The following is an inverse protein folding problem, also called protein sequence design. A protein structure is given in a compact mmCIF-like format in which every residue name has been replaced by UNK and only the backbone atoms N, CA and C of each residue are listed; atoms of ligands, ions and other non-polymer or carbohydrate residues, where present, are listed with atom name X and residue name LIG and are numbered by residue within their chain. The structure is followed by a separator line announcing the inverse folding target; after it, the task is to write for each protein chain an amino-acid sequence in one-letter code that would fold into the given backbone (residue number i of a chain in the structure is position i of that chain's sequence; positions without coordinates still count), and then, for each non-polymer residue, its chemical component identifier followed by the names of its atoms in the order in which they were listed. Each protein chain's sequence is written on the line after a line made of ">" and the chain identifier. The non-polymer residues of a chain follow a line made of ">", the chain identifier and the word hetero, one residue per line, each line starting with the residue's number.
data_IF_982183015831
#
_entry.id   IF_982183015831
#
_cell.length_a   1.000
_cell.length_b   1.000
_cell.length_c   1.000
_cell.angle_alpha   90.00
_cell.angle_beta   90.00
_cell.angle_gamma   90.00
#
_symmetry.space_group_name_H-M   'P 1'
#
loop_
_entity.id
_entity.type
_entity.pdbx_description
1 polymer ?
#
# COMPACT_ATOMS: atom_id res chain seq x y z
N UNK A 1 -2.45 -10.96 -16.20
CA UNK A 1 -2.36 -10.02 -15.11
C UNK A 1 -2.24 -8.73 -15.20
N UNK A 2 -3.07 -8.10 -13.94
CA UNK A 2 -2.80 -6.71 -14.55
C UNK A 2 -3.16 -5.76 -12.78
N UNK A 3 -2.62 -4.34 -12.98
CA UNK A 3 -2.47 -3.39 -12.12
C UNK A 3 -3.59 -3.60 -11.37
N UNK A 4 -4.88 -3.33 -11.96
CA UNK A 4 -5.97 -3.90 -11.09
C UNK A 4 -6.12 -4.82 -10.45
N UNK A 5 -5.65 -6.20 -10.93
CA UNK A 5 -5.55 -7.33 -9.46
C UNK A 5 -4.87 -7.28 -8.08
N UNK A 6 -3.21 -6.07 -8.49
CA UNK A 6 -2.63 -5.83 -7.40
C UNK A 6 -3.22 -4.37 -6.43
N UNK A 7 -4.10 -3.44 -7.13
CA UNK A 7 -4.81 -2.61 -5.86
C UNK A 7 -5.68 -3.09 -5.63
N UNK A 8 -6.47 -4.20 -6.27
CA UNK A 8 -7.93 -5.02 -5.29
C UNK A 8 -7.49 -5.84 -4.26
N UNK A 9 -6.25 -6.25 -4.12
CA UNK A 9 -5.07 -6.79 -2.93
C UNK A 9 -5.03 -5.88 -2.15
N UNK A 10 -4.09 -4.35 -2.58
CA UNK A 10 -3.81 -3.62 -1.72
C UNK A 10 -4.47 -3.45 -0.79
N UNK A 11 -6.12 -2.58 -1.82
CA UNK A 11 -7.38 -2.24 -1.13
C UNK A 11 -7.88 -3.00 0.51
N UNK A 12 -7.32 -4.41 0.29
CA UNK A 12 -7.65 -5.10 1.80
C UNK A 12 -7.04 -5.02 2.61
N UNK A 13 -5.31 -4.53 2.67
CA UNK A 13 -4.98 -4.73 3.56
C UNK A 13 -4.80 -3.60 4.31
N UNK A 14 -4.86 -3.27 5.61
CA UNK A 14 -5.69 -1.97 6.59
C UNK A 14 -4.03 -1.94 7.58
N UNK A 15 -3.99 -0.53 7.47
CA UNK A 15 -3.19 -0.28 8.57
C UNK A 15 -3.46 -0.33 10.31
N UNK A 16 -2.79 -1.41 10.76
CA UNK A 16 -3.81 -1.72 12.63
C UNK A 16 -3.88 -0.42 13.22
N UNK A 17 -3.79 0.88 13.12
CA UNK A 17 -4.21 2.51 13.64
C UNK A 17 -5.21 2.96 12.83
N UNK A 18 -5.19 3.11 11.76
CA UNK A 18 -6.21 3.56 11.29
C UNK A 18 -7.50 2.48 9.97
N UNK A 19 -8.66 3.19 10.24
CA UNK A 19 -9.67 2.23 9.81
C UNK A 19 -9.93 2.25 8.39
N UNK A 20 -8.68 2.32 7.55
CA UNK A 20 -8.81 2.40 5.95
C UNK A 20 -7.83 1.38 5.71
N UNK A 21 -7.71 0.97 4.55
CA UNK A 21 -6.49 0.27 3.14
C UNK A 21 -5.58 1.16 3.34
N UNK A 22 -4.71 0.73 2.76
CA UNK A 22 -3.20 1.38 2.62
C UNK A 22 -2.93 1.81 1.22
N UNK A 23 -4.20 1.70 -0.09
CA UNK A 23 -4.57 2.37 -0.91
C UNK A 23 -4.88 3.84 -0.92
N UNK A 24 -6.38 3.78 0.26
CA UNK A 24 -6.77 4.70 0.34
C UNK A 24 -6.04 5.94 1.31
N UNK A 25 -5.19 5.57 1.70
CA UNK A 25 -4.32 6.13 2.88
C UNK A 25 -3.19 6.60 2.35
N UNK A 26 -2.80 6.08 1.01
CA UNK A 26 -1.62 6.86 -0.43
C UNK A 26 -0.38 6.60 0.35
N UNK A 27 -0.53 5.02 1.31
CA UNK A 27 0.94 4.66 1.69
C UNK A 27 1.63 4.23 -0.09
N UNK A 28 1.14 4.21 -1.11
CA UNK A 28 1.75 3.48 -2.05
C UNK A 28 2.32 5.01 -3.32
N UNK A 29 3.47 4.97 -3.39
CA UNK A 29 3.77 6.18 -3.99
C UNK A 29 4.11 5.58 -5.40
N UNK A 30 4.34 4.32 -5.62
CA UNK A 30 4.71 3.58 -7.02
C UNK A 30 4.18 2.23 -7.39
N UNK A 31 3.82 1.89 -8.05
CA UNK A 31 3.04 0.40 -8.37
C UNK A 31 3.88 0.27 -9.91
N UNK A 32 4.79 -0.93 -9.94
CA UNK A 32 5.21 -1.14 -11.26
C UNK A 32 4.82 -2.88 -11.79
N UNK A 33 4.26 -2.97 -12.88
CA UNK A 33 3.83 -4.66 -13.24
C UNK A 33 4.82 -4.49 -14.86
N UNK A 34 5.81 -5.60 -14.26
CA UNK A 34 6.67 -5.74 -16.19
C UNK A 34 5.80 -6.96 -16.89
N UNK A 35 6.44 -7.07 -18.27
CA UNK A 35 5.83 -7.89 -19.05
C UNK A 35 6.07 -9.84 -18.22
N UNK A 36 6.59 -9.86 -17.40
CA UNK A 36 6.84 -11.21 -16.77
C UNK A 36 6.27 -11.30 -15.42
N UNK A 37 5.17 -10.41 -15.62
CA UNK A 37 4.37 -9.90 -14.01
C UNK A 37 5.17 -10.13 -12.73
N UNK A 38 6.41 -9.53 -12.75
CA UNK A 38 7.08 -8.62 -11.83
C UNK A 38 6.27 -7.50 -10.87
N UNK A 39 6.28 -7.60 -9.91
CA UNK A 39 5.64 -6.47 -9.23
C UNK A 39 6.63 -5.74 -7.93
N UNK A 40 6.85 -4.38 -8.64
CA UNK A 40 7.73 -3.90 -7.69
C UNK A 40 6.55 -2.26 -6.74
N UNK A 41 6.48 -2.56 -5.57
CA UNK A 41 6.08 -1.60 -4.58
C UNK A 41 7.25 -0.02 -4.04
N UNK A 42 7.03 0.46 -4.11
CA UNK A 42 7.50 1.72 -3.28
C UNK A 42 6.41 2.03 -2.41
N UNK A 43 6.17 1.98 -1.30
CA UNK A 43 5.46 2.74 0.00
C UNK A 43 6.13 3.20 1.20
N UNK A 44 5.57 3.73 1.81
CA UNK A 44 5.51 4.44 2.80
C UNK A 44 4.47 4.21 4.26
N UNK A 45 4.93 4.45 5.25
CA UNK A 45 4.25 4.61 6.72
C UNK A 45 4.37 5.78 7.25
N UNK A 46 3.56 5.82 8.23
CA UNK A 46 3.25 7.13 8.96
C UNK A 46 3.93 7.73 10.00
N UNK A 47 5.32 6.73 10.39
CA UNK A 47 6.49 6.89 11.19
C UNK A 47 7.43 5.89 11.12
N UNK A 48 8.55 5.81 10.71
CA UNK A 48 9.87 5.07 10.74
C UNK A 48 10.18 4.13 11.82
N UNK A 49 9.35 4.80 13.09
CA UNK A 49 9.85 3.69 14.11
C UNK A 49 8.45 3.02 14.31
N UNK A 50 7.65 3.11 13.70
CA UNK A 50 6.08 2.09 14.01
C UNK A 50 6.25 0.76 14.22
N UNK A 51 5.88 0.27 14.98
CA UNK A 51 6.11 -1.24 14.91
C UNK A 51 5.60 -2.02 12.93
N UNK A 52 4.33 -1.28 13.01
CA UNK A 52 4.11 -1.65 11.40
C UNK A 52 5.20 -2.05 10.06
N UNK A 53 5.90 -0.83 10.92
CA UNK A 53 7.48 -0.99 9.69
C UNK A 53 7.94 -1.98 9.15
N UNK A 54 7.82 -2.88 10.31
CA UNK A 54 8.41 -4.41 9.78
C UNK A 54 7.21 -5.14 9.26
N UNK A 55 6.24 -5.60 9.57
CA UNK A 55 5.22 -6.07 9.75
C UNK A 55 4.31 -6.03 7.98
N UNK A 56 4.06 -4.79 8.13
CA UNK A 56 3.07 -3.70 6.99
C UNK A 56 3.99 -4.37 5.55
N UNK A 57 4.83 -4.03 5.06
CA UNK A 57 5.95 -4.55 3.92
C UNK A 57 5.61 -6.00 3.75
N UNK A 58 5.96 -6.91 4.84
CA UNK A 58 5.97 -8.16 4.72
C UNK A 58 4.52 -8.60 4.59
N UNK A 59 3.32 -8.27 4.76
CA UNK A 59 2.29 -8.28 4.60
C UNK A 59 1.86 -8.54 3.48
N UNK A 60 1.76 -6.88 2.67
CA UNK A 60 1.74 -6.75 1.24
C UNK A 60 2.64 -7.75 0.31
N UNK A 61 3.87 -7.66 0.32
CA UNK A 61 4.33 -8.72 -0.24
C UNK A 61 3.87 -9.96 -0.02
N UNK A 62 3.41 -10.79 0.73
CA UNK A 62 2.79 -12.06 0.71
C UNK A 62 1.67 -12.34 0.21
N UNK A 63 0.52 -10.94 0.38
CA UNK A 63 -0.89 -11.43 -0.20
C UNK A 63 -0.62 -11.04 -1.72
N UNK A 64 0.16 -10.13 -2.27
CA UNK A 64 0.68 -10.04 -3.87
C UNK A 64 1.31 -10.93 -4.22
N UNK A 65 1.98 -11.53 -3.43
CA UNK A 65 3.05 -12.75 -4.22
C UNK A 65 1.91 -14.19 -4.12
N UNK A 66 0.38 -14.09 -3.52
CA UNK A 66 -0.43 -15.02 -3.49
C UNK A 66 -1.79 -14.71 -4.96
N UNK A 67 -1.04 -13.59 -5.28
CA UNK A 67 -1.85 -13.46 -6.62
C UNK A 67 -1.63 -14.91 -7.86
N UNK A 68 -2.62 -15.51 -8.37
CA UNK A 68 -2.06 -16.12 -9.43
C UNK A 68 -1.59 -15.74 -10.67
N UNK A 69 -0.20 -16.68 -10.73
CA UNK A 69 0.10 -15.79 -12.23
C UNK A 69 1.42 -14.40 -11.58
N UNK A 70 1.44 -13.88 -10.81
CA UNK A 70 2.72 -13.24 -10.27
C UNK A 70 3.79 -13.71 -10.26
N UNK A 71 4.62 -12.98 -10.60
CA UNK A 71 6.47 -13.15 -10.99
C UNK A 71 6.96 -12.96 -9.11
N UNK A 72 7.91 -12.17 -9.54
CA UNK A 72 8.83 -11.82 -8.36
C UNK A 72 8.08 -10.23 -7.77
N UNK A 73 8.25 -10.27 -6.45
CA UNK A 73 7.76 -9.38 -5.75
C UNK A 73 8.57 -8.43 -4.79
N UNK A 74 8.60 -7.44 -4.81
CA UNK A 74 9.64 -6.24 -4.82
C UNK A 74 8.93 -5.31 -3.76
N UNK A 75 8.57 -5.36 -2.47
CA UNK A 75 8.42 -4.16 -1.60
C UNK A 75 8.86 -3.12 -0.98
N UNK A 76 9.56 -2.51 -1.42
CA UNK A 76 10.27 -1.11 -0.67
C UNK A 76 10.11 -0.03 0.11
N UNK A 77 10.29 0.44 1.20
CA UNK A 77 9.99 1.59 2.09
C UNK A 77 10.44 2.83 1.70
N UNK A 78 9.94 4.21 1.70
CA UNK A 78 10.54 5.24 1.74
C UNK A 78 9.58 6.19 2.83
N UNK A 79 10.67 7.37 2.93
CA UNK A 79 10.26 8.20 3.82
C UNK A 79 10.39 9.29 3.18
N UNK A 80 10.73 9.71 2.13
CA UNK A 80 10.73 10.87 1.24
C UNK A 80 10.14 10.62 0.20
N UNK A 81 8.91 11.78 -0.40
CA UNK A 81 8.19 12.53 1.03
C UNK A 81 7.65 11.54 2.01
N UNK A 82 7.65 12.54 2.81
CA UNK A 82 6.89 11.91 4.01
C UNK A 82 5.80 11.95 4.20
N UNK A 83 4.95 10.77 4.44
CA UNK A 83 3.62 10.88 4.26
C UNK A 83 2.63 11.90 5.22
N UNK A 84 1.27 12.24 4.79
CA UNK A 84 0.63 13.17 5.11
C UNK A 84 -0.83 13.15 4.76
N UNK A 85 -1.89 13.54 5.49
CA UNK A 85 -3.14 13.50 5.74
C UNK A 85 -3.70 13.74 4.11
N UNK A 86 -2.79 14.41 3.63
CA UNK A 86 -3.04 15.63 2.36
C UNK A 86 -3.27 13.75 0.89
N UNK A 87 -2.28 13.13 1.36
CA UNK A 87 -2.25 11.94 0.34
C UNK A 87 -3.26 10.52 0.50
N UNK A 88 -3.98 11.05 1.30
CA UNK A 88 -5.53 10.46 1.19
C UNK A 88 -6.34 10.62 0.24
N UNK A 89 -6.88 9.54 -0.26
CA UNK A 89 -8.40 9.51 -1.32
C UNK A 89 -9.15 10.61 -0.37
N UNK A 90 -10.02 11.03 -1.27
CA UNK A 90 -11.39 11.70 -0.59
C UNK A 90 -12.44 10.80 0.46
N UNK A 91 -12.47 9.55 -0.10
CA UNK A 91 -12.88 8.42 0.48
C UNK A 91 -12.40 8.20 1.76
N UNK A 92 -11.65 7.75 2.00
CA UNK A 92 -10.87 7.64 3.09
C UNK A 92 -10.97 9.23 3.88
N UNK A 93 -10.33 10.43 3.58
CA UNK A 93 -11.02 11.34 4.52
C UNK A 93 -12.34 11.46 4.94
N UNK A 94 -13.01 11.38 4.11
CA UNK A 94 -14.57 11.22 4.15
C UNK A 94 -14.95 10.18 5.74
N UNK A 95 -14.29 8.94 5.75
CA UNK A 95 -14.33 8.09 6.41
C UNK A 95 -13.97 8.25 7.99
N UNK A 96 -12.82 8.75 8.00
CA UNK A 96 -12.27 9.20 9.01
C UNK A 96 -12.95 10.94 9.47
N UNK A 97 -13.81 11.48 8.90
CA UNK A 97 -14.51 12.51 9.43
C UNK A 97 -13.48 14.08 9.06
N UNK A 98 -12.56 13.78 8.35
CA UNK A 98 -11.97 14.61 8.20
C UNK A 98 -12.06 16.08 7.01
N UNK A 99 -13.36 15.57 5.86
CA UNK A 99 -13.70 16.42 5.75
C UNK A 99 -15.29 16.30 5.47
N UNK A 100 -15.96 17.58 5.41
CA UNK A 100 -17.23 17.29 5.55
C UNK A 100 -18.62 17.64 3.83
#
# INVERSE_FOLDING_TARGET
>A
MTKEQVIDVLCKIYDPEIPVNIWELGFIYKLELNENNDVYILMTLTAPNCPVAESLPVEVRNDVAAIPGVGNVVVDITFDPPWDMDKMSEAAKLELGLIY
#
